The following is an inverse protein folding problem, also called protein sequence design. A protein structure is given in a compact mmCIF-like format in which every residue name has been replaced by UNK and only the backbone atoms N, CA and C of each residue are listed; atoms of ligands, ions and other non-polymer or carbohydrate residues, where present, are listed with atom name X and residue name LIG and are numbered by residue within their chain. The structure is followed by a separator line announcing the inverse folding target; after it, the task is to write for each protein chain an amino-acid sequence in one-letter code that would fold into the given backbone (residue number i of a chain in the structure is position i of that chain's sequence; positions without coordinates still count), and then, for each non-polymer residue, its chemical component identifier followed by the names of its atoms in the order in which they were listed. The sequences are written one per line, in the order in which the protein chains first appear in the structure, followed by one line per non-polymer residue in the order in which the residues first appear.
data_IF_107296634783
#
_entry.id   IF_107296634783
#
_cell.length_a   1.000
_cell.length_b   1.000
_cell.length_c   1.000
_cell.angle_alpha   90.00
_cell.angle_beta   90.00
_cell.angle_gamma   90.00
#
_symmetry.space_group_name_H-M   'P 1'
#
loop_
_entity.id
_entity.type
_entity.pdbx_description
1 polymer ?
#
# COMPACT_ATOMS: atom_id res chain seq x y z
N UNK A 1 28.43 -6.55 1.40
CA UNK A 1 27.46 -5.60 2.22
C UNK A 1 25.88 -6.54 0.97
N UNK A 2 26.09 -6.27 -0.52
CA UNK A 2 25.47 -5.73 -1.64
C UNK A 2 24.95 -7.63 -1.70
N UNK A 3 25.68 -8.39 -1.46
CA UNK A 3 25.88 -9.96 -1.67
C UNK A 3 24.52 -10.77 -0.72
N UNK A 4 24.63 -10.38 0.65
CA UNK A 4 24.20 -10.13 1.81
C UNK A 4 22.60 -10.29 1.63
N UNK A 5 22.21 -8.69 0.95
CA UNK A 5 21.00 -8.44 1.25
C UNK A 5 19.99 -8.91 -0.03
N UNK A 6 20.95 -9.34 -1.34
CA UNK A 6 20.65 -10.01 -2.44
C UNK A 6 19.85 -11.59 -1.75
N UNK A 7 20.68 -12.11 -1.39
CA UNK A 7 20.42 -13.78 -0.62
C UNK A 7 19.36 -13.51 0.41
N UNK A 8 19.00 -12.51 1.23
CA UNK A 8 17.94 -12.19 2.05
C UNK A 8 16.90 -11.60 1.19
N UNK A 9 16.79 -10.84 0.52
CA UNK A 9 15.68 -10.49 -0.68
C UNK A 9 15.45 -12.09 -1.05
N UNK A 10 16.18 -12.91 -2.19
CA UNK A 10 15.39 -13.82 -2.72
C UNK A 10 14.93 -14.99 -1.33
N UNK A 11 15.28 -14.95 -0.24
CA UNK A 11 15.28 -15.68 0.35
C UNK A 11 13.52 -15.40 0.96
N UNK A 12 13.47 -13.81 1.44
CA UNK A 12 12.22 -13.74 1.65
C UNK A 12 11.14 -13.25 0.77
N UNK A 13 11.43 -13.49 -0.87
CA UNK A 13 10.67 -13.31 -1.81
C UNK A 13 10.43 -14.84 -2.16
N UNK A 14 10.78 -15.69 -1.44
CA UNK A 14 10.75 -17.34 -1.83
C UNK A 14 9.75 -17.77 -0.77
N UNK A 15 9.12 -17.09 0.45
CA UNK A 15 8.45 -17.52 1.30
C UNK A 15 6.78 -17.50 1.04
N UNK A 16 6.39 -18.51 0.88
CA UNK A 16 4.74 -18.18 0.44
C UNK A 16 4.08 -17.03 1.31
N UNK A 17 4.54 -17.13 2.99
CA UNK A 17 3.69 -15.82 3.99
C UNK A 17 4.26 -14.25 3.52
N UNK A 18 5.48 -14.34 2.33
CA UNK A 18 5.44 -12.69 1.63
C UNK A 18 4.64 -12.52 0.87
N UNK A 19 3.63 -13.33 0.28
CA UNK A 19 2.51 -13.21 -0.77
C UNK A 19 1.19 -13.13 -0.07
N UNK A 20 0.97 -13.03 0.71
CA UNK A 20 -0.26 -13.33 1.52
C UNK A 20 -0.62 -11.68 1.17
N UNK A 21 -0.14 -10.38 1.66
CA UNK A 21 -0.46 -9.39 1.54
C UNK A 21 -0.54 -9.10 -0.36
N UNK A 22 -0.06 -9.41 -0.87
CA UNK A 22 0.13 -9.08 -2.57
C UNK A 22 -1.35 -9.93 -3.06
N UNK A 23 -1.45 -11.11 -2.48
CA UNK A 23 -2.84 -11.96 -3.22
C UNK A 23 -3.87 -11.37 -2.64
N UNK A 24 -4.03 -10.75 -0.89
CA UNK A 24 -5.21 -9.85 -0.33
C UNK A 24 -5.41 -8.91 -1.42
N UNK A 25 -4.53 -8.05 -1.38
CA UNK A 25 -4.86 -6.71 -2.16
C UNK A 25 -5.11 -6.79 -3.83
N UNK A 26 -4.39 -7.82 -4.12
CA UNK A 26 -4.30 -7.99 -5.67
C UNK A 26 -5.93 -8.37 -6.00
N UNK A 27 -6.83 -9.20 -4.80
CA UNK A 27 -7.78 -9.72 -5.05
C UNK A 27 -8.94 -8.90 -4.72
N UNK A 28 -8.81 -7.74 -3.19
CA UNK A 28 -9.93 -7.17 -3.01
C UNK A 28 -9.79 -6.13 -3.43
N UNK A 29 -9.07 -5.45 -4.22
CA UNK A 29 -8.90 -3.84 -5.26
C UNK A 29 -10.00 -4.73 -6.35
N UNK A 30 -9.68 -5.00 -7.14
CA UNK A 30 -10.06 -5.28 -8.97
C UNK A 30 -11.58 -6.12 -8.11
N UNK A 31 -11.67 -6.92 -6.62
CA UNK A 31 -13.84 -7.16 -6.72
C UNK A 31 -14.10 -6.09 -5.97
N UNK A 32 -13.28 -4.82 -5.30
CA UNK A 32 -14.34 -3.37 -5.17
C UNK A 32 -14.25 -2.86 -6.25
N UNK A 33 -13.50 -2.74 -7.40
CA UNK A 33 -13.85 -1.80 -8.45
C UNK A 33 -14.68 -2.12 -9.33
N UNK A 34 -14.60 -3.76 -9.47
CA UNK A 34 -15.60 -3.89 -10.34
C UNK A 34 -17.35 -4.27 -9.76
N UNK A 35 -17.49 -4.36 -8.34
CA UNK A 35 -18.23 -4.01 -8.00
C UNK A 35 -19.36 -2.44 -7.99
N UNK A 36 -18.30 -1.32 -7.94
CA UNK A 36 -18.33 -0.24 -8.10
C UNK A 36 -19.06 0.06 -9.59
N UNK A 37 -18.15 -0.65 -10.59
CA UNK A 37 -18.58 -0.13 -11.74
C UNK A 37 -19.79 -1.31 -12.17
N UNK A 38 -20.33 -2.44 -11.72
CA UNK A 38 -21.39 -2.85 -12.36
C UNK A 38 -22.88 -3.05 -11.59
N UNK A 39 -22.47 -1.39 -10.36
CA UNK A 39 -23.42 -0.85 -9.97
C UNK A 39 -23.48 0.14 -8.79
N UNK A 40 -22.35 -0.17 -8.22
CA UNK A 40 -21.65 1.03 -7.34
C UNK A 40 -21.73 1.96 -7.35
N UNK A 41 -21.69 3.00 -8.54
CA UNK A 41 -21.41 4.00 -9.25
C UNK A 41 -23.36 4.71 -8.58
N UNK A 42 -24.43 4.27 -9.13
CA UNK A 42 -25.77 4.91 -9.51
C UNK A 42 -25.55 5.02 -7.90
N UNK A 43 -25.44 3.96 -6.92
CA UNK A 43 -25.70 4.23 -5.31
C UNK A 43 -25.04 5.32 -4.97
N UNK A 44 -23.67 5.31 -5.35
CA UNK A 44 -22.88 6.28 -4.39
C UNK A 44 -23.27 7.52 -5.02
N UNK A 45 -23.52 7.78 -6.06
CA UNK A 45 -23.69 9.03 -6.99
C UNK A 45 -24.79 9.80 -6.02
N UNK A 46 -26.36 8.50 -5.96
CA UNK A 46 -27.05 9.30 -4.80
C UNK A 46 -27.00 9.64 -3.43
N UNK A 47 -26.04 8.89 -3.02
CA UNK A 47 -25.27 9.19 -1.76
C UNK A 47 -24.67 10.47 -1.47
N UNK A 48 -23.63 10.71 -2.43
CA UNK A 48 -22.92 11.56 -2.59
C UNK A 48 -23.59 13.09 -3.09
N UNK A 49 -24.22 13.00 -3.71
CA UNK A 49 -25.41 14.01 -4.06
C UNK A 49 -26.20 14.28 -3.25
N UNK A 50 -27.23 13.43 -2.89
CA UNK A 50 -27.65 13.67 -1.52
C UNK A 50 -27.37 14.90 -0.28
N UNK A 51 -25.35 14.57 0.03
CA UNK A 51 -25.12 15.58 0.64
C UNK A 51 -24.69 16.83 0.29
N UNK A 52 -24.66 16.80 -1.40
CA UNK A 52 -24.45 18.29 -2.14
C UNK A 52 -25.76 19.01 -2.35
N UNK A 53 -27.14 18.44 -2.43
CA UNK A 53 -28.33 18.83 -2.80
C UNK A 53 -28.95 20.20 -2.65
N UNK A 54 -27.86 20.78 -0.86
CA UNK A 54 -28.62 21.93 -0.45
C UNK A 54 -27.99 23.26 -1.22
N UNK A 55 -26.98 22.97 -2.23
CA UNK A 55 -25.95 24.54 -2.77
C UNK A 55 -25.14 24.89 -3.23
N UNK A 56 -25.48 23.18 -4.44
CA UNK A 56 -24.14 23.21 -5.54
C UNK A 56 -24.74 22.35 -6.76
N UNK A 57 -24.57 23.22 -7.77
CA UNK A 57 -24.71 22.32 -9.09
C UNK A 57 -23.40 22.18 -9.96
N UNK A 58 -23.21 20.30 -9.68
CA UNK A 58 -21.80 20.01 -9.99
C UNK A 58 -22.00 19.70 -11.38
N UNK A 59 -21.36 20.38 -12.39
CA UNK A 59 -21.20 20.08 -13.88
C UNK A 59 -20.09 18.78 -13.88
N UNK A 60 -20.23 18.16 -14.66
CA UNK A 60 -19.11 17.04 -15.04
C UNK A 60 -19.26 15.67 -14.30
N UNK A 61 -18.04 14.82 -14.94
CA UNK A 61 -18.37 12.80 -14.26
C UNK A 61 -17.66 13.63 -12.59
N UNK A 62 -17.95 13.49 -11.70
CA UNK A 62 -17.88 13.59 -10.92
C UNK A 62 -16.53 12.20 -10.27
N UNK A 63 -17.37 11.41 -10.41
CA UNK A 63 -16.53 9.64 -9.85
C UNK A 63 -15.92 9.40 -11.35
N UNK A 64 -14.93 9.77 -11.12
CA UNK A 64 -13.66 9.68 -11.75
C UNK A 64 -12.59 9.07 -11.36
N UNK A 65 -11.62 8.06 -12.18
CA UNK A 65 -10.97 7.60 -11.66
C UNK A 65 -10.08 7.90 -11.03
N UNK A 66 -9.36 9.08 -10.42
CA UNK A 66 -8.94 9.49 -9.63
C UNK A 66 -9.80 10.09 -8.26
N UNK A 67 -10.78 10.19 -8.33
CA UNK A 67 -11.32 10.12 -7.13
C UNK A 67 -11.42 8.63 -6.26
N UNK A 68 -11.70 7.67 -7.20
CA UNK A 68 -11.89 6.23 -6.22
C UNK A 68 -10.19 5.70 -6.47
N UNK A 69 -9.25 6.22 -6.65
CA UNK A 69 -8.15 5.77 -6.34
C UNK A 69 -7.55 6.95 -4.65
N UNK A 70 -8.41 8.18 -4.59
CA UNK A 70 -8.29 8.78 -3.69
C UNK A 70 -9.11 8.20 -2.34
N UNK A 71 -9.96 7.77 -2.53
CA UNK A 71 -11.42 6.90 -1.65
C UNK A 71 -10.21 5.78 -1.36
N UNK A 72 -9.78 4.76 -2.00
CA UNK A 72 -8.80 3.77 -1.90
C UNK A 72 -7.38 4.16 -0.89
N UNK A 73 -6.86 5.50 -1.00
CA UNK A 73 -5.87 5.46 -0.40
C UNK A 73 -6.08 5.63 0.88
N UNK A 74 -7.30 5.99 1.54
CA UNK A 74 -7.88 6.79 2.39
C UNK A 74 -8.57 5.20 3.37
N UNK A 75 -9.64 4.23 2.55
CA UNK A 75 -10.04 3.07 2.95
C UNK A 75 -8.50 2.18 3.03
N UNK A 76 -7.85 1.65 2.68
CA UNK A 76 -6.99 1.11 2.95
C UNK A 76 -5.59 1.35 3.74
N UNK A 77 -5.78 2.21 4.63
CA UNK A 77 -4.99 3.15 5.59
C UNK A 77 -4.72 1.91 6.41
N UNK A 78 -5.38 1.59 7.59
CA UNK A 78 -5.82 0.60 8.19
C UNK A 78 -5.35 -0.88 7.61
N UNK A 79 -5.30 -1.08 6.78
CA UNK A 79 -4.59 -2.93 6.37
C UNK A 79 -3.70 -3.07 5.89
N UNK A 80 -2.88 -1.70 5.28
CA UNK A 80 -1.34 -1.53 4.76
C UNK A 80 -0.75 -2.04 5.76
N UNK A 81 -0.56 -1.34 7.14
CA UNK A 81 0.35 -1.88 8.61
C UNK A 81 0.05 -3.40 8.41
N UNK A 82 -1.25 -3.72 8.72
CA UNK A 82 -1.44 -5.18 9.34
C UNK A 82 -0.81 -6.21 8.56
N UNK A 83 -0.61 -5.82 7.25
CA UNK A 83 0.02 -6.46 6.17
C UNK A 83 1.65 -6.61 6.96
N UNK A 84 1.81 -5.47 7.03
CA UNK A 84 3.26 -4.95 7.02
C UNK A 84 3.69 -5.58 8.33
N UNK A 85 3.45 -5.60 9.39
CA UNK A 85 3.38 -6.26 10.62
C UNK A 85 3.61 -7.69 10.59
N UNK A 86 2.72 -8.82 9.43
CA UNK A 86 3.01 -10.29 9.57
C UNK A 86 4.59 -10.26 8.60
N UNK A 87 5.10 -9.93 7.56
CA UNK A 87 6.22 -10.05 7.32
C UNK A 87 7.68 -9.63 7.92
N UNK A 88 7.38 -8.19 8.36
CA UNK A 88 8.44 -7.59 9.09
C UNK A 88 8.64 -8.38 10.88
N UNK A 89 7.67 -8.91 10.96
CA UNK A 89 7.61 -9.80 12.70
C UNK A 89 7.89 -11.03 12.52
N UNK A 90 7.91 -11.66 11.03
CA UNK A 90 8.51 -12.62 10.85
C UNK A 90 10.17 -12.56 10.12
N UNK A 91 10.77 -11.75 10.25
CA UNK A 91 12.10 -11.79 9.75
C UNK A 91 13.04 -12.37 10.35
N UNK A 92 12.62 -11.86 12.13
CA UNK A 92 13.88 -12.71 13.51
C UNK A 92 13.04 -13.46 13.72
N UNK A 93 11.90 -13.72 14.54
CA UNK A 93 11.57 -14.54 15.34
C UNK A 93 11.07 -15.74 13.88
N UNK A 94 10.50 -16.08 13.23
CA UNK A 94 10.41 -16.76 12.11
C UNK A 94 11.96 -17.78 12.12
N UNK A 95 12.90 -17.18 12.26
CA UNK A 95 14.43 -17.93 11.80
C UNK A 95 14.47 -18.81 13.56
N UNK A 96 14.46 -17.79 14.52
CA UNK A 96 14.11 -18.30 15.90
C UNK A 96 12.98 -19.24 15.36
N UNK A 97 12.12 -19.31 15.40
CA UNK A 97 11.36 -20.90 15.62
C UNK A 97 12.19 -22.02 14.48
N UNK A 98 12.43 -21.63 13.26
CA UNK A 98 12.67 -22.06 11.98
C UNK A 98 14.28 -23.14 13.24
N UNK A 99 14.85 -22.63 14.30
CA UNK A 99 15.89 -22.77 15.07
C UNK A 99 17.57 -22.88 13.85
N UNK A 100 17.20 -22.07 12.62
CA UNK A 100 18.06 -21.62 12.15
C UNK A 100 19.40 -20.44 12.76
N UNK A 101 19.19 -20.26 13.73
CA UNK A 101 19.80 -19.44 14.90
C UNK A 101 21.14 -20.13 15.16
N UNK A 102 20.82 -21.26 15.36
CA UNK A 102 22.36 -22.19 16.37
C UNK A 102 23.03 -22.53 14.49
N UNK A 103 22.66 -22.65 13.50
CA UNK A 103 23.32 -22.50 12.26
C UNK A 103 24.10 -21.06 11.61
N UNK A 104 23.12 -19.87 12.07
CA UNK A 104 23.96 -18.40 11.79
C UNK A 104 24.82 -18.36 12.50
N UNK A 105 24.89 -18.61 13.72
CA UNK A 105 25.77 -18.51 15.11
C UNK A 105 26.97 -19.43 15.06
N UNK A 106 27.55 -20.27 14.00
CA UNK A 106 28.36 -20.92 13.66
C UNK A 106 29.42 -20.74 12.92
N UNK A 107 29.03 -19.80 11.97
CA UNK A 107 29.57 -18.72 10.72
C UNK A 107 30.28 -17.66 11.41
N UNK A 108 31.44 -17.26 10.68
CA UNK A 108 32.27 -16.12 11.02
C UNK A 108 31.71 -14.91 10.70
N UNK A 109 30.20 -14.22 10.02
CA UNK A 109 29.58 -13.24 9.97
C UNK A 109 29.38 -12.57 11.22
N UNK A 110 29.34 -11.28 11.00
CA UNK A 110 29.10 -10.20 11.96
C UNK A 110 27.33 -10.17 12.14
N UNK A 111 27.11 -10.44 13.58
CA UNK A 111 26.15 -10.51 13.56
C UNK A 111 24.85 -8.96 13.38
N UNK A 112 25.90 -8.00 13.73
CA UNK A 112 25.13 -6.52 13.15
C UNK A 112 24.95 -6.26 11.50
N UNK A 113 26.28 -7.51 11.14
CA UNK A 113 25.85 -7.20 9.43
C UNK A 113 24.65 -8.02 8.81
N UNK A 114 24.02 -8.95 9.66
CA UNK A 114 22.97 -9.58 9.00
C UNK A 114 21.68 -9.24 9.16
N UNK A 115 21.54 -7.98 10.77
CA UNK A 115 20.77 -7.87 11.20
C UNK A 115 20.20 -6.26 10.45
N UNK A 116 21.42 -5.54 9.80
CA UNK A 116 21.34 -4.64 8.87
C UNK A 116 20.69 -4.85 7.55
N UNK A 117 21.33 -6.04 6.68
CA UNK A 117 20.93 -6.53 5.54
C UNK A 117 19.09 -7.00 5.84
N UNK A 118 18.87 -7.68 7.18
CA UNK A 118 17.33 -8.23 6.69
C UNK A 118 16.24 -6.56 7.55
N UNK A 119 16.96 -5.57 8.15
CA UNK A 119 16.48 -4.25 8.12
C UNK A 119 16.23 -3.78 6.97
N UNK A 120 17.37 -3.72 5.73
CA UNK A 120 17.22 -3.05 4.34
C UNK A 120 16.17 -3.97 4.03
N UNK A 121 16.18 -5.41 3.33
CA UNK A 121 15.50 -6.01 3.16
C UNK A 121 14.10 -6.00 3.46
N UNK A 122 13.71 -5.93 4.60
CA UNK A 122 12.20 -5.59 5.52
C UNK A 122 11.59 -4.02 4.95
N UNK A 123 12.63 -2.86 4.77
CA UNK A 123 12.12 -1.53 3.61
C UNK A 123 12.07 -1.61 2.46
N UNK A 124 12.83 -2.61 1.58
CA UNK A 124 12.31 -2.87 0.15
C UNK A 124 11.22 -3.40 -0.34
N UNK A 125 10.87 -4.39 1.14
CA UNK A 125 9.71 -4.57 0.71
C UNK A 125 8.15 -4.12 1.35
N UNK A 126 8.60 -3.36 2.41
CA UNK A 126 7.40 -2.27 2.83
C UNK A 126 7.64 -1.37 1.44
N UNK A 127 8.75 -0.97 0.78
CA UNK A 127 8.17 0.23 -0.53
C UNK A 127 7.48 -0.79 -1.67
N UNK A 128 7.96 -2.04 -1.77
CA UNK A 128 7.55 -2.89 -2.93
C UNK A 128 5.83 -2.57 -3.00
N UNK A 129 5.08 -3.01 -1.85
CA UNK A 129 4.12 -3.54 -0.93
C UNK A 129 3.23 -1.78 -1.31
N UNK A 130 3.48 -0.71 -0.70
CA UNK A 130 3.15 0.42 -0.88
C UNK A 130 2.64 1.02 -2.86
N UNK A 131 3.98 0.45 -3.20
CA UNK A 131 4.09 0.85 -4.56
C UNK A 131 2.94 -0.09 -5.27
N UNK A 132 2.49 -1.36 -5.03
CA UNK A 132 1.97 -2.31 -5.76
C UNK A 132 0.55 -1.72 -5.53
N UNK A 133 -0.50 -1.49 -3.99
CA UNK A 133 -0.84 -1.00 -3.80
C UNK A 133 -1.42 0.49 -4.43
N UNK A 134 -0.77 1.23 -4.63
CA UNK A 134 -0.88 1.91 -5.03
C UNK A 134 -1.24 2.31 -6.70
N UNK A 135 -0.46 1.25 -7.29
CA UNK A 135 -0.03 1.12 -8.71
C UNK A 135 -1.35 0.38 -8.98
N UNK A 136 -1.90 -0.48 -8.73
CA UNK A 136 -3.10 -1.27 -8.58
C UNK A 136 -4.49 -0.33 -8.30
N UNK A 137 -4.30 0.32 -7.05
CA UNK A 137 -5.51 1.09 -6.89
C UNK A 137 -5.98 2.19 -7.83
N UNK A 138 -4.64 2.95 -8.14
CA UNK A 138 -4.88 3.94 -9.36
C UNK A 138 -5.06 3.46 -10.92
N UNK A 139 -4.41 2.53 -11.15
CA UNK A 139 -3.96 2.12 -12.57
C UNK A 139 -5.51 1.21 -12.77
N UNK A 140 -6.50 0.28 -11.34
CA UNK A 140 -7.47 -0.11 -11.65
C UNK A 140 -8.69 0.71 -11.95
N UNK A 141 -8.30 2.07 -11.17
CA UNK A 141 -9.44 3.47 -11.14
C UNK A 141 -9.62 3.53 -12.31
N UNK A 142 -8.37 4.13 -12.77
CA UNK A 142 -8.62 4.98 -13.93
C UNK A 142 -8.87 4.20 -14.69
N UNK A 143 -8.28 3.09 -15.45
CA UNK A 143 -9.30 2.23 -16.27
C UNK A 143 -10.41 1.74 -16.19
N UNK A 144 -11.05 1.52 -15.27
CA UNK A 144 -12.69 1.79 -14.88
C UNK A 144 -13.36 2.48 -14.90
N UNK A 145 -12.94 3.87 -14.73
CA UNK A 145 -13.43 5.04 -13.72
C UNK A 145 -13.44 5.86 -15.36
N UNK A 146 -12.66 5.82 -15.92
CA UNK A 146 -11.63 7.05 -16.46
C UNK A 146 -10.99 8.10 -15.96
N UNK A 147 -10.40 9.22 -16.79
CA UNK A 147 -9.83 10.37 -15.87
C UNK A 147 -11.09 11.86 -16.18
N UNK A 148 -10.83 12.75 -15.39
CA UNK A 148 -11.14 13.88 -14.80
C UNK A 148 -10.82 14.59 -13.41
N UNK A 149 -11.50 15.64 -13.26
CA UNK A 149 -11.01 16.70 -12.09
C UNK A 149 -11.30 16.31 -11.33
N UNK A 150 -10.28 16.10 -9.87
CA UNK A 150 -10.45 15.61 -9.14
C UNK A 150 -11.45 16.34 -7.94
N UNK A 151 -12.37 15.71 -7.15
CA UNK A 151 -13.56 16.86 -6.74
C UNK A 151 -13.18 16.22 -4.56
N UNK A 152 -12.86 17.34 -4.34
CA UNK A 152 -12.27 16.67 -2.63
C UNK A 152 -12.90 17.35 -1.77
N UNK A 153 -14.17 16.50 -0.98
CA UNK A 153 -15.06 17.62 -0.08
C UNK A 153 -14.54 16.65 1.43
N UNK A 154 -14.05 17.85 2.33
CA UNK A 154 -14.10 17.53 3.67
C UNK A 154 -13.41 18.70 4.53
N UNK A 155 -13.52 19.98 4.33
CA UNK A 155 -13.63 20.85 4.76
C UNK A 155 -14.27 22.06 4.19
N UNK A 156 -15.14 21.98 2.64
CA UNK A 156 -14.97 22.66 1.61
C UNK A 156 -14.70 22.17 0.62
N UNK A 157 -15.08 22.45 -0.74
CA UNK A 157 -15.80 21.81 -2.15
C UNK A 157 -13.90 22.56 -3.06
N UNK A 158 -13.05 21.14 -2.82
CA UNK A 158 -11.36 21.66 -3.34
C UNK A 158 -11.94 20.77 -4.52
N UNK A 159 -11.40 21.49 -5.10
CA UNK A 159 -11.22 21.07 -7.08
C UNK A 159 -10.00 21.56 -7.48
N UNK A 160 -9.17 19.82 -7.72
CA UNK A 160 -7.69 20.11 -8.29
C UNK A 160 -7.95 19.62 -9.59
N UNK A 161 -7.23 20.34 -10.74
CA UNK A 161 -7.39 20.15 -11.96
C UNK A 161 -6.59 18.85 -12.47
N UNK A 162 -7.03 18.06 -13.50
CA UNK A 162 -6.30 17.00 -13.47
C UNK A 162 -4.54 16.78 -14.14
N UNK A 163 -4.34 17.75 -14.34
CA UNK A 163 -2.97 18.18 -14.95
C UNK A 163 -2.17 17.97 -13.79
N UNK A 164 -2.48 18.07 -13.04
CA UNK A 164 -1.56 18.50 -11.76
C UNK A 164 -1.95 16.84 -10.75
N UNK A 165 -2.77 16.13 -10.66
CA UNK A 165 -3.18 15.30 -9.95
C UNK A 165 -1.80 13.69 -10.16
N UNK A 166 -1.32 13.28 -11.28
CA UNK A 166 -0.54 12.36 -11.00
C UNK A 166 1.06 13.15 -10.23
N UNK A 167 1.10 14.34 -10.29
CA UNK A 167 2.26 14.54 -9.38
C UNK A 167 1.82 14.83 -7.95
N UNK A 168 0.61 14.97 -7.46
CA UNK A 168 0.43 15.40 -6.13
C UNK A 168 0.30 13.49 -5.64
N UNK A 169 -0.42 12.72 -6.39
CA UNK A 169 -0.87 11.24 -6.01
C UNK A 169 0.70 10.82 -5.67
N UNK A 170 1.70 10.79 -6.70
CA UNK A 170 3.53 10.20 -6.74
C UNK A 170 3.57 10.57 -5.36
N UNK A 171 3.78 12.10 -5.07
CA UNK A 171 4.26 12.65 -3.69
C UNK A 171 3.66 11.94 -2.48
N UNK A 172 2.42 12.00 -2.40
CA UNK A 172 1.37 11.35 -1.46
C UNK A 172 1.61 9.97 -1.32
N UNK A 173 1.98 9.05 -2.62
CA UNK A 173 2.55 7.71 -2.22
C UNK A 173 4.47 7.52 -1.62
N UNK A 174 4.36 8.64 -1.87
CA UNK A 174 6.34 8.58 -1.67
C UNK A 174 6.26 8.85 0.01
N UNK A 175 5.53 9.88 0.60
CA UNK A 175 5.09 10.35 1.94
C UNK A 175 4.49 8.92 2.58
N UNK A 176 3.48 8.79 2.18
CA UNK A 176 2.98 7.05 2.72
C UNK A 176 3.98 6.35 2.68
N UNK A 177 5.23 5.91 1.63
CA UNK A 177 5.99 5.14 2.02
C UNK A 177 6.72 5.12 2.96
N UNK A 178 7.13 6.14 3.11
CA UNK A 178 8.01 7.44 4.25
C UNK A 178 7.53 6.66 5.76
N UNK A 179 5.96 6.80 5.62
CA UNK A 179 5.11 6.48 6.82
C UNK A 179 5.20 5.16 7.18
N UNK A 180 5.08 4.58 6.27
CA UNK A 180 5.42 2.80 6.38
C UNK A 180 6.68 2.08 6.50
N UNK A 181 7.46 3.15 6.41
CA UNK A 181 9.18 2.83 7.05
C UNK A 181 9.08 2.85 8.24
N UNK A 182 8.06 3.43 9.33
CA UNK A 182 8.13 3.75 10.65
C UNK A 182 7.53 2.40 11.49
N UNK A 183 6.92 2.43 10.94
CA UNK A 183 5.71 1.00 10.91
C UNK A 183 6.42 -0.12 11.19
N UNK A 184 7.10 -0.74 9.78
CA UNK A 184 7.65 -1.36 9.30
C UNK A 184 9.03 -1.62 10.45
N UNK A 185 9.92 -0.51 10.54
CA UNK A 185 11.28 -0.54 11.78
C UNK A 185 10.53 -0.41 13.15
N UNK A 186 9.43 -0.31 13.32
CA UNK A 186 8.77 -0.67 15.07
C UNK A 186 8.52 -2.56 15.06
N UNK A 187 7.79 -2.78 14.19
CA UNK A 187 7.71 -4.12 14.21
C UNK A 187 8.89 -5.23 13.72
N UNK A 188 9.85 -4.52 12.85
CA UNK A 188 11.01 -5.22 12.95
C UNK A 188 11.85 -5.41 14.29
N UNK A 189 11.80 -4.20 14.65
CA UNK A 189 12.46 -4.11 16.37
C UNK A 189 11.82 -5.16 17.31
N UNK A 190 10.32 -5.37 17.02
CA UNK A 190 9.91 -6.06 18.36
C UNK A 190 10.13 -7.84 17.95
N UNK A 191 10.18 -8.02 16.15
CA UNK A 191 10.81 -8.70 15.94
C UNK A 191 12.29 -9.56 16.66
N UNK A 192 13.19 -8.99 17.12
CA UNK A 192 14.69 -9.13 17.62
C UNK A 192 14.10 -9.82 19.47
#
# INVERSE_FOLDING_TARGET
MMHLVWFELVKTFTRWRTYIGFLAFGMIVPLVVTGLKLGGKNSFERHLLSLLQTDFVIGGNVLNGWFFGFFFMGALWVHIPIVLTIVAGDQIAGEGNAGTFRFLLTHAVSRARIITAKFIVTLIYTALMVLFIGGLTLGLSLWAFGSGDLLVIRRGILIIPEAQLPSHFLMAYGLATLAMFVVSSLCFLFSA
#
